data_IF_160344000369
#
_entry.id   IF_160344000369
#
_cell.length_a   1.000
_cell.length_b   1.000
_cell.length_c   1.000
_cell.angle_alpha   90.00
_cell.angle_beta   90.00
_cell.angle_gamma   90.00
#
_symmetry.space_group_name_H-M   'P 1'
#
loop_
_entity.id
_entity.type
_entity.pdbx_description
1 polymer ?
#
# COMPACT_ATOMS: atom_id res chain seq x y z
N UNK A 1 4.71 16.24 -16.86
CA UNK A 1 3.47 17.22 -16.77
C UNK A 1 2.28 15.82 -17.01
N UNK A 2 2.17 14.80 -16.96
CA UNK A 2 0.82 13.66 -17.31
C UNK A 2 -0.10 13.94 -16.92
N UNK A 3 -0.19 14.64 -16.17
CA UNK A 3 -1.33 15.06 -15.46
C UNK A 3 -2.70 16.23 -15.66
N UNK A 4 -1.82 16.69 -17.23
CA UNK A 4 -1.85 17.82 -17.73
C UNK A 4 -2.43 17.24 -19.50
N UNK A 5 -1.47 16.69 -19.82
CA UNK A 5 -1.49 16.49 -21.44
C UNK A 5 -2.44 15.61 -22.02
N UNK A 6 -2.31 14.56 -20.51
CA UNK A 6 -3.53 13.93 -21.24
C UNK A 6 -5.07 13.97 -21.34
N UNK A 7 -5.57 15.04 -20.89
CA UNK A 7 -6.56 16.15 -20.75
C UNK A 7 -7.21 16.80 -21.65
N UNK A 8 -6.06 16.86 -22.66
CA UNK A 8 -5.74 17.96 -23.78
C UNK A 8 -5.75 17.38 -25.33
N UNK A 9 -6.63 17.86 -25.95
CA UNK A 9 -6.36 17.37 -27.64
C UNK A 9 -5.50 18.40 -28.23
N UNK A 10 -4.87 18.48 -29.13
CA UNK A 10 -4.28 19.09 -30.04
C UNK A 10 -5.39 19.09 -31.26
N UNK A 11 -5.79 20.18 -31.91
CA UNK A 11 -6.51 20.45 -32.86
C UNK A 11 -6.64 22.05 -33.49
N UNK A 12 -6.13 21.92 -34.96
CA UNK A 12 -6.39 23.41 -35.47
C UNK A 12 -5.04 24.17 -35.28
N UNK A 13 -3.97 23.47 -34.66
CA UNK A 13 -2.61 24.22 -33.79
C UNK A 13 -3.06 25.27 -32.82
N UNK A 14 -3.86 24.44 -32.01
CA UNK A 14 -4.36 24.99 -30.29
C UNK A 14 -4.40 23.83 -29.38
N UNK A 15 -4.45 23.71 -28.03
CA UNK A 15 -4.68 22.90 -27.37
C UNK A 15 -6.04 23.00 -26.96
N UNK A 16 -7.13 21.88 -26.99
CA UNK A 16 -8.46 21.88 -26.86
C UNK A 16 -8.53 21.35 -25.07
N UNK A 17 -8.91 21.51 -24.10
CA UNK A 17 -8.93 21.52 -22.87
C UNK A 17 -10.51 20.16 -23.12
N UNK A 18 -10.56 18.83 -23.22
CA UNK A 18 -11.52 17.96 -23.49
C UNK A 18 -12.48 17.85 -22.49
N UNK A 19 -12.36 18.49 -21.01
CA UNK A 19 -13.61 18.52 -20.41
C UNK A 19 -14.73 19.52 -20.76
N UNK A 20 -14.23 20.96 -21.50
CA UNK A 20 -14.58 22.34 -22.11
C UNK A 20 -15.36 21.05 -23.18
N UNK A 21 -14.87 20.72 -24.07
CA UNK A 21 -15.58 19.95 -25.56
C UNK A 21 -16.77 19.51 -24.73
N UNK A 22 -16.28 17.93 -24.19
CA UNK A 22 -17.38 17.60 -23.25
C UNK A 22 -18.53 18.49 -23.32
N UNK A 23 -18.61 19.31 -22.01
CA UNK A 23 -19.46 20.52 -21.46
C UNK A 23 -20.03 20.82 -22.70
N UNK A 24 -19.52 21.40 -23.59
CA UNK A 24 -20.40 22.52 -25.10
C UNK A 24 -21.12 21.32 -26.11
N UNK A 25 -20.68 19.99 -25.57
CA UNK A 25 -21.75 19.18 -26.26
C UNK A 25 -23.07 18.43 -25.43
N UNK A 26 -22.88 18.59 -24.40
CA UNK A 26 -24.47 18.81 -23.20
C UNK A 26 -24.77 20.21 -23.41
N UNK A 27 -23.87 21.21 -23.24
CA UNK A 27 -24.65 22.62 -22.84
C UNK A 27 -23.74 23.37 -24.20
N UNK A 28 -24.62 23.94 -25.06
CA UNK A 28 -24.22 24.27 -26.43
C UNK A 28 -23.89 25.94 -26.63
N UNK A 29 -23.87 26.23 -25.45
CA UNK A 29 -23.87 28.13 -24.62
C UNK A 29 -22.47 27.66 -24.01
N UNK A 30 -21.92 27.04 -23.92
CA UNK A 30 -20.81 27.16 -22.49
C UNK A 30 -20.11 26.94 -24.05
N UNK A 31 -18.86 28.15 -23.59
CA UNK A 31 -17.38 28.30 -24.64
C UNK A 31 -16.69 26.98 -24.40
N UNK A 32 -16.30 26.85 -24.85
CA UNK A 32 -14.91 25.60 -24.85
C UNK A 32 -13.46 26.52 -25.32
N UNK A 33 -12.52 26.73 -23.89
CA UNK A 33 -11.49 27.32 -24.12
C UNK A 33 -10.86 25.99 -25.17
N UNK A 34 -10.08 27.12 -25.82
CA UNK A 34 -8.23 26.97 -26.18
C UNK A 34 -7.11 27.54 -25.88
N UNK A 35 -6.02 26.85 -26.11
CA UNK A 35 -4.72 27.46 -25.68
C UNK A 35 -4.30 27.39 -26.75
N UNK A 36 -2.78 28.34 -27.01
CA UNK A 36 -2.16 28.07 -27.95
C UNK A 36 -0.87 26.66 -27.67
N UNK A 37 -0.76 26.42 -28.84
CA UNK A 37 0.53 24.89 -28.78
C UNK A 37 1.18 25.37 -27.83
N UNK A 38 2.07 26.80 -27.79
CA UNK A 38 2.92 27.30 -27.11
C UNK A 38 2.51 27.83 -25.22
N UNK A 39 1.04 27.57 -24.87
CA UNK A 39 0.93 27.89 -23.87
C UNK A 39 1.58 26.44 -22.66
N UNK A 40 2.26 27.53 -21.56
CA UNK A 40 2.74 27.09 -20.39
C UNK A 40 2.10 25.79 -19.97
N UNK A 41 2.38 24.64 -19.36
CA UNK A 41 1.69 23.65 -18.80
C UNK A 41 1.18 24.04 -17.26
N UNK A 42 1.74 25.34 -16.66
CA UNK A 42 1.14 25.99 -15.43
C UNK A 42 0.01 26.62 -15.73
N UNK A 43 -0.03 27.18 -16.66
CA UNK A 43 -1.46 27.99 -17.11
C UNK A 43 -2.35 26.99 -17.85
N UNK A 44 -2.42 25.86 -18.44
CA UNK A 44 -3.58 24.70 -18.52
C UNK A 44 -3.67 24.09 -17.37
N UNK A 45 -2.59 23.62 -16.71
CA UNK A 45 -2.57 23.14 -15.14
C UNK A 45 -4.00 24.28 -14.66
N UNK A 46 -4.06 25.59 -14.12
CA UNK A 46 -4.32 26.49 -13.47
C UNK A 46 -6.49 26.25 -14.37
N UNK A 47 -6.13 26.50 -15.63
CA UNK A 47 -7.38 26.25 -16.22
C UNK A 47 -8.61 25.02 -15.93
N UNK A 48 -7.63 23.63 -15.73
CA UNK A 48 -8.31 22.58 -15.07
C UNK A 48 -8.56 22.28 -13.70
N UNK A 49 -7.85 23.08 -12.41
CA UNK A 49 -8.02 23.09 -11.32
C UNK A 49 -9.42 24.10 -10.90
N UNK A 50 -9.17 25.04 -11.92
CA UNK A 50 -10.08 26.54 -11.40
C UNK A 50 -11.95 25.38 -11.94
N UNK A 51 -11.66 25.39 -13.38
CA UNK A 51 -12.99 25.17 -14.22
C UNK A 51 -13.45 23.44 -13.95
N UNK A 52 -12.58 22.76 -13.92
CA UNK A 52 -13.20 21.26 -13.69
C UNK A 52 -11.91 20.42 -12.80
N UNK A 53 -11.94 20.89 -11.47
CA UNK A 53 -11.19 20.51 -10.77
C UNK A 53 -11.55 18.57 -10.49
N UNK A 54 -13.48 18.10 -10.45
CA UNK A 54 -13.55 17.12 -10.01
C UNK A 54 -13.28 16.07 -11.07
N UNK A 55 -13.58 16.29 -12.23
CA UNK A 55 -13.22 15.14 -13.42
C UNK A 55 -11.61 15.12 -13.72
N UNK A 56 -11.26 16.32 -13.36
CA UNK A 56 -9.54 16.27 -13.32
C UNK A 56 -9.06 15.28 -12.25
N UNK A 57 -9.27 15.18 -11.33
CA UNK A 57 -8.58 14.76 -9.82
C UNK A 57 -9.35 12.99 -10.30
N UNK A 58 -10.99 12.53 -10.89
CA UNK A 58 -11.06 11.84 -11.05
C UNK A 58 -10.39 11.22 -11.81
N UNK A 59 -9.76 11.70 -13.56
CA UNK A 59 -9.99 11.08 -14.26
C UNK A 59 -7.86 10.97 -14.19
N UNK A 60 -6.89 11.18 -13.75
CA UNK A 60 -6.12 10.91 -12.77
C UNK A 60 -6.24 9.80 -11.56
N UNK A 61 -6.79 9.75 -10.63
CA UNK A 61 -7.18 8.63 -10.02
C UNK A 61 -7.32 7.26 -10.78
N UNK A 62 -8.34 7.25 -11.42
CA UNK A 62 -8.41 6.35 -12.63
C UNK A 62 -7.09 5.88 -13.49
N UNK A 63 -6.19 6.69 -13.88
CA UNK A 63 -5.56 6.58 -14.75
C UNK A 63 -3.67 6.53 -14.15
N UNK A 64 -3.76 6.28 -12.43
CA UNK A 64 -3.10 6.28 -11.64
C UNK A 64 -1.42 6.79 -12.13
N UNK A 65 -2.26 8.37 -11.83
CA UNK A 65 -1.49 9.21 -12.16
C UNK A 65 -1.35 10.68 -10.95
N UNK A 66 -0.27 10.60 -10.58
CA UNK A 66 -0.07 11.66 -9.10
C UNK A 66 -0.11 13.08 -9.75
N UNK A 67 -0.83 13.85 -9.37
CA UNK A 67 -0.70 14.79 -9.14
C UNK A 67 0.24 15.84 -8.00
N UNK A 68 1.69 16.11 -8.56
CA UNK A 68 2.56 16.81 -7.79
C UNK A 68 2.25 18.13 -7.33
N UNK A 69 1.58 18.90 -8.29
CA UNK A 69 1.86 19.97 -8.40
C UNK A 69 1.44 21.11 -7.29
N UNK A 70 2.14 21.88 -6.44
CA UNK A 70 1.70 22.22 -5.37
C UNK A 70 0.51 23.56 -5.88
N UNK A 71 0.36 23.90 -6.79
CA UNK A 71 -0.69 25.27 -6.77
C UNK A 71 -2.07 24.35 -7.36
N UNK A 72 -2.23 22.87 -7.44
CA UNK A 72 -3.17 21.91 -7.12
C UNK A 72 -4.11 21.51 -6.04
N UNK A 73 -3.14 21.40 -5.17
CA UNK A 73 -3.53 21.00 -3.73
C UNK A 73 -4.52 21.38 -2.94
N UNK A 74 -4.60 23.29 -3.23
CA UNK A 74 -5.96 23.79 -2.64
C UNK A 74 -7.21 22.66 -3.25
N UNK A 75 -7.22 23.14 -5.12
CA UNK A 75 -8.48 22.82 -5.09
C UNK A 75 -8.83 20.76 -4.89
N UNK A 76 -7.27 20.12 -4.66
CA UNK A 76 -7.73 18.69 -4.40
C UNK A 76 -8.09 18.46 -3.15
N UNK A 77 -7.61 19.17 -2.06
CA UNK A 77 -8.25 19.06 -0.65
C UNK A 77 -9.94 19.61 -0.59
N UNK A 78 -9.71 20.52 -1.37
CA UNK A 78 -11.55 21.20 -1.71
C UNK A 78 -12.46 19.99 -2.31
N UNK A 79 -11.92 19.31 -3.29
CA UNK A 79 -12.27 18.41 -3.67
C UNK A 79 -13.02 16.89 -2.78
N UNK A 80 -11.85 16.13 -2.28
CA UNK A 80 -11.63 15.46 -0.89
C UNK A 80 -12.78 16.04 0.40
N UNK A 81 -12.72 17.44 0.49
CA UNK A 81 -13.74 18.27 1.79
C UNK A 81 -15.00 17.83 1.26
N UNK A 82 -15.29 17.85 -0.05
CA UNK A 82 -16.44 17.73 -0.69
C UNK A 82 -16.70 16.33 -1.45
N UNK A 83 -16.19 15.55 -1.38
CA UNK A 83 -16.20 14.32 -1.88
C UNK A 83 -16.81 13.53 -0.06
N UNK A 84 -15.91 14.09 0.87
CA UNK A 84 -16.13 13.10 2.34
C UNK A 84 -17.91 13.79 2.32
N UNK A 85 -18.50 14.59 1.80
CA UNK A 85 -19.90 14.68 1.84
C UNK A 85 -21.32 14.67 1.16
N UNK A 86 -20.21 13.99 -0.22
CA UNK A 86 -21.41 13.25 -1.20
C UNK A 86 -21.10 12.19 -1.77
N UNK A 87 -20.12 11.13 -0.99
CA UNK A 87 -20.09 10.02 -1.40
C UNK A 87 -20.60 8.69 -0.57
N UNK A 88 -21.94 9.35 -0.05
CA UNK A 88 -22.87 8.48 0.19
C UNK A 88 -23.33 7.03 -0.05
N UNK A 89 -23.39 7.10 -1.50
CA UNK A 89 -23.89 5.72 -2.76
C UNK A 89 -22.67 5.76 -3.53
N UNK A 90 -22.80 3.88 -2.96
CA UNK A 90 -21.74 2.93 -3.70
C UNK A 90 -20.52 2.51 -3.59
N UNK A 91 -19.66 3.53 -3.61
CA UNK A 91 -18.15 3.31 -4.17
C UNK A 91 -16.44 3.61 -3.41
N UNK A 92 -17.49 4.45 -2.58
CA UNK A 92 -16.49 5.02 -1.95
C UNK A 92 -16.47 4.50 -0.44
N UNK A 93 -17.56 4.10 -0.05
CA UNK A 93 -17.80 3.42 1.26
C UNK A 93 -17.49 1.98 1.60
N UNK A 94 -16.76 1.45 0.58
CA UNK A 94 -15.68 0.15 0.95
C UNK A 94 -14.50 0.78 1.37
N UNK A 95 -13.84 1.64 1.42
CA UNK A 95 -12.16 2.13 1.80
C UNK A 95 -12.36 3.10 3.15
N UNK A 96 -13.46 3.44 3.50
CA UNK A 96 -13.57 4.38 4.46
C UNK A 96 -13.84 3.75 5.89
N UNK A 97 -14.52 2.00 5.51
CA UNK A 97 -14.89 1.26 6.34
C UNK A 97 -14.32 -0.40 6.77
N UNK A 98 -12.94 -0.50 6.23
CA UNK A 98 -12.14 -1.46 6.48
C UNK A 98 -12.74 -2.60 5.80
N UNK A 99 -13.33 -2.31 4.55
CA UNK A 99 -14.75 -3.55 4.19
C UNK A 99 -13.64 -4.28 3.09
N UNK A 100 -12.65 -4.86 2.79
CA UNK A 100 -11.52 -5.47 2.04
C UNK A 100 -13.00 -6.36 0.96
N UNK A 101 -12.61 -4.91 -0.70
CA UNK A 101 -12.73 -6.54 -1.84
C UNK A 101 -13.07 -7.73 -1.32
N UNK A 102 -14.10 -7.90 -2.15
CA UNK A 102 -14.04 -9.82 -2.20
C UNK A 102 -12.71 -10.23 -3.16
N UNK A 103 -12.00 -11.01 -2.78
CA UNK A 103 -11.38 -11.91 -3.95
C UNK A 103 -11.06 -12.96 -3.30
N UNK A 104 -10.78 -14.48 -3.70
CA UNK A 104 -10.75 -15.52 -3.13
C UNK A 104 -9.77 -15.50 -1.85
N UNK A 105 -8.27 -14.53 -2.41
CA UNK A 105 -7.33 -14.91 -1.56
C UNK A 105 -8.13 -13.73 -0.41
N UNK A 106 -8.44 -12.79 -0.73
CA UNK A 106 -9.18 -11.88 0.67
C UNK A 106 -10.49 -12.53 1.36
N UNK A 107 -11.03 -13.68 1.14
CA UNK A 107 -11.49 -13.95 2.03
C UNK A 107 -11.11 -15.25 2.83
N UNK A 108 -9.87 -15.91 1.98
CA UNK A 108 -8.82 -16.76 2.57
C UNK A 108 -8.01 -15.69 3.77
N UNK A 109 -7.86 -14.79 3.49
CA UNK A 109 -6.69 -14.22 4.45
C UNK A 109 -8.09 -13.43 5.61
N UNK A 110 -8.98 -13.15 5.44
CA UNK A 110 -9.86 -12.74 6.49
C UNK A 110 -10.18 -14.16 7.07
N UNK A 111 -10.55 -15.10 6.46
CA UNK A 111 -10.81 -16.58 7.70
C UNK A 111 -9.46 -16.55 8.70
N UNK A 112 -8.44 -16.79 7.73
CA UNK A 112 -6.78 -16.30 8.86
C UNK A 112 -6.98 -15.93 10.12
N UNK A 113 -7.55 -14.63 9.32
CA UNK A 113 -6.81 -13.10 10.67
C UNK A 113 -8.25 -13.75 11.65
N UNK A 114 -9.40 -14.52 11.08
CA UNK A 114 -10.31 -14.60 12.05
C UNK A 114 -10.31 -15.79 13.33
N UNK A 115 -9.60 -16.95 12.87
CA UNK A 115 -8.82 -17.69 13.40
C UNK A 115 -7.64 -17.30 14.08
N UNK A 116 -6.68 -16.36 13.64
CA UNK A 116 -5.63 -16.30 14.12
C UNK A 116 -5.73 -15.32 15.43
N UNK A 117 -6.38 -13.96 15.65
CA UNK A 117 -6.86 -12.97 16.00
C UNK A 117 -7.54 -13.55 16.69
N UNK A 118 -8.56 -14.22 17.19
CA UNK A 118 -9.52 -14.70 17.78
C UNK A 118 -9.41 -15.96 18.94
N UNK A 119 -8.06 -17.19 18.62
CA UNK A 119 -7.77 -18.11 18.45
C UNK A 119 -8.59 -19.44 18.72
N UNK A 120 -9.26 -19.16 17.29
CA UNK A 120 -10.51 -20.19 17.03
C UNK A 120 -9.73 -21.25 16.00
N UNK A 121 -10.72 -22.44 16.63
CA UNK A 121 -10.41 -23.78 15.98
C UNK A 121 -10.53 -23.75 14.54
N UNK A 122 -9.19 -24.00 14.04
CA UNK A 122 -9.40 -24.61 12.98
C UNK A 122 -10.82 -25.49 12.20
N UNK A 123 -11.23 -26.07 13.52
CA UNK A 123 -12.57 -26.69 12.95
C UNK A 123 -14.00 -25.87 12.38
N UNK A 124 -13.60 -24.79 12.91
CA UNK A 124 -15.15 -23.81 12.90
C UNK A 124 -14.99 -23.52 11.14
N UNK A 125 -14.13 -23.55 10.24
CA UNK A 125 -14.61 -23.68 9.27
C UNK A 125 -14.94 -24.62 8.09
N UNK A 126 -15.20 -25.78 8.91
CA UNK A 126 -16.23 -26.85 8.41
C UNK A 126 -17.49 -27.27 9.46
N UNK A 127 -17.98 -26.10 10.40
CA UNK A 127 -19.13 -26.22 10.82
C UNK A 127 -20.50 -25.37 9.69
N UNK A 128 -21.10 -26.41 9.37
CA UNK A 128 -21.94 -26.28 8.53
C UNK A 128 -22.92 -24.93 8.08
N UNK A 129 -23.48 -24.46 9.52
CA UNK A 129 -23.47 -23.34 9.88
C UNK A 129 -23.23 -21.97 9.49
N UNK A 130 -21.94 -22.02 9.70
CA UNK A 130 -21.18 -21.02 9.45
C UNK A 130 -20.64 -21.31 7.88
N UNK A 131 -20.70 -21.82 6.88
CA UNK A 131 -20.51 -22.07 5.76
C UNK A 131 -21.92 -21.47 4.94
N UNK A 132 -23.28 -21.71 5.55
CA UNK A 132 -24.75 -21.80 5.31
C UNK A 132 -24.38 -20.12 5.36
N UNK A 133 -23.99 -19.57 6.71
CA UNK A 133 -23.83 -18.10 6.45
C UNK A 133 -23.16 -17.49 5.38
N UNK A 134 -22.10 -17.54 5.22
CA UNK A 134 -20.85 -17.17 3.82
C UNK A 134 -21.86 -17.41 2.87
N UNK A 135 -22.34 -18.40 2.34
CA UNK A 135 -23.22 -18.62 1.02
C UNK A 135 -24.58 -17.94 1.27
N UNK A 136 -25.12 -17.26 2.30
CA UNK A 136 -26.23 -16.59 2.24
C UNK A 136 -25.43 -14.95 1.70
N UNK A 137 -24.76 -14.91 2.62
CA UNK A 137 -24.05 -13.25 2.14
C UNK A 137 -23.60 -12.97 0.66
N UNK A 138 -23.35 -14.30 0.24
CA UNK A 138 -22.65 -14.19 -1.28
C UNK A 138 -23.44 -15.36 -2.35
N UNK A 139 -24.24 -15.02 -3.18
CA UNK A 139 -24.91 -15.97 -3.72
C UNK A 139 -24.20 -16.06 -4.92
N UNK A 140 -23.17 -15.73 -5.82
CA UNK A 140 -22.44 -16.40 -6.41
C UNK A 140 -21.01 -17.54 -5.80
N UNK A 141 -20.76 -17.59 -4.63
CA UNK A 141 -20.15 -18.19 -3.32
C UNK A 141 -20.93 -19.81 -3.79
N UNK A 142 -19.96 -20.76 -4.19
CA UNK A 142 -20.12 -22.12 -4.03
C UNK A 142 -19.22 -22.76 -2.52
N UNK A 143 -20.06 -23.67 -2.23
CA UNK A 143 -19.64 -24.27 -1.01
C UNK A 143 -18.33 -24.98 -1.18
N UNK A 144 -17.95 -25.37 -2.57
CA UNK A 144 -16.45 -25.66 -3.25
C UNK A 144 -15.32 -24.75 -3.19
N UNK A 145 -15.89 -23.12 -3.17
CA UNK A 145 -15.23 -21.75 -3.10
C UNK A 145 -14.69 -21.48 -1.19
N UNK A 146 -15.42 -22.40 -0.62
CA UNK A 146 -14.99 -22.08 0.92
C UNK A 146 -14.10 -22.72 1.27
N UNK A 147 -12.76 -22.37 1.87
CA UNK A 147 -11.48 -22.99 1.97
C UNK A 147 -11.89 -23.75 2.81
N UNK A 148 -11.43 -24.82 3.27
CA UNK A 148 -11.79 -26.45 4.01
C UNK A 148 -10.29 -26.03 5.15
N UNK A 149 -9.94 -26.62 5.73
CA UNK A 149 -8.83 -26.94 6.91
C UNK A 149 -7.59 -26.49 6.54
N UNK A 150 -7.48 -27.56 5.66
CA UNK A 150 -6.30 -27.76 5.27
C UNK A 150 -5.61 -26.21 4.62
N UNK A 151 -6.46 -25.96 3.53
CA UNK A 151 -6.20 -24.31 2.99
C UNK A 151 -5.86 -23.68 3.68
N UNK A 152 -6.71 -23.67 4.55
CA UNK A 152 -6.63 -22.69 6.27
C UNK A 152 -5.43 -22.94 6.95
N UNK A 153 -5.14 -24.31 7.32
CA UNK A 153 -3.80 -24.41 7.97
C UNK A 153 -2.58 -24.06 6.43
N UNK A 154 -2.31 -24.51 5.52
CA UNK A 154 -1.36 -24.00 4.52
C UNK A 154 -1.11 -22.67 5.01
N UNK A 155 -1.97 -21.80 4.74
CA UNK A 155 -1.79 -20.30 4.67
C UNK A 155 -1.55 -19.87 5.81
N UNK A 156 -1.88 -20.26 7.02
CA UNK A 156 -1.32 -19.94 8.14
C UNK A 156 0.16 -20.13 7.99
N UNK A 157 0.79 -21.11 7.68
CA UNK A 157 2.26 -21.52 7.73
C UNK A 157 2.79 -20.58 7.00
N UNK A 158 2.21 -20.36 5.23
CA UNK A 158 2.77 -19.57 4.66
C UNK A 158 3.14 -18.09 5.54
N UNK A 159 2.08 -17.62 5.66
CA UNK A 159 1.97 -16.00 6.58
C UNK A 159 3.29 -16.27 7.73
N UNK A 160 3.40 -17.25 8.73
CA UNK A 160 4.41 -17.33 9.92
C UNK A 160 5.57 -17.55 8.91
N UNK A 161 5.94 -18.24 8.02
CA UNK A 161 7.14 -18.18 7.08
C UNK A 161 7.30 -16.53 6.82
N UNK A 162 6.76 -16.03 6.06
CA UNK A 162 6.43 -14.74 5.54
C UNK A 162 6.92 -13.61 6.94
N UNK A 163 6.23 -14.20 8.23
CA UNK A 163 6.97 -13.24 9.45
C UNK A 163 7.80 -13.41 9.83
N UNK A 164 8.58 -14.87 9.65
CA UNK A 164 9.94 -14.75 10.37
C UNK A 164 11.14 -14.42 9.06
N UNK A 165 10.56 -14.09 8.57
CA UNK A 165 11.59 -13.88 6.64
C UNK A 165 11.37 -12.29 7.32
N UNK A 166 10.26 -11.88 7.63
CA UNK A 166 10.28 -9.83 7.36
C UNK A 166 11.29 -10.08 8.98
N UNK A 167 11.05 -10.48 9.82
CA UNK A 167 11.73 -10.27 11.24
C UNK A 167 13.21 -10.83 11.21
N UNK A 168 13.69 -11.60 10.80
CA UNK A 168 14.73 -11.64 10.30
C UNK A 168 15.24 -10.44 9.55
N UNK A 169 14.81 -10.25 8.03
CA UNK A 169 15.40 -8.41 7.92
C UNK A 169 15.84 -7.55 8.73
N UNK A 170 14.80 -7.40 9.61
CA UNK A 170 14.65 -6.50 10.31
C UNK A 170 15.89 -6.35 11.40
N UNK A 171 15.93 -7.89 12.14
CA UNK A 171 17.00 -7.89 13.04
C UNK A 171 18.78 -7.60 11.88
N UNK A 172 18.69 -7.93 10.77
CA UNK A 172 20.23 -7.57 9.68
C UNK A 172 19.69 -6.32 10.00
N UNK A 173 18.68 -5.24 9.19
CA UNK A 173 18.79 -4.24 9.45
C UNK A 173 19.38 -3.46 11.25
N UNK A 174 18.98 -3.99 12.00
CA UNK A 174 19.48 -3.37 13.09
C UNK A 174 20.83 -3.62 13.84
N UNK A 175 21.32 -5.26 12.58
CA UNK A 175 22.69 -5.13 13.38
C UNK A 175 23.40 -4.24 12.43
N UNK A 176 23.02 -3.75 10.98
CA UNK A 176 23.64 -2.93 10.20
C UNK A 176 23.79 -1.52 10.91
N UNK A 177 22.58 -1.16 11.85
CA UNK A 177 22.36 0.03 12.42
C UNK A 177 23.20 0.22 14.02
N UNK A 178 23.41 -0.75 14.63
CA UNK A 178 24.41 -0.92 15.95
C UNK A 178 25.62 -0.48 14.65
N UNK A 179 26.40 -1.53 13.89
CA UNK A 179 27.33 -1.18 13.61
C UNK A 179 28.43 0.06 13.08
N UNK A 180 26.96 0.59 12.71
CA UNK A 180 26.95 2.02 12.20
C UNK A 180 27.63 3.32 13.33
N UNK A 181 27.34 2.34 14.68
CA UNK A 181 26.69 3.21 15.90
C UNK A 181 28.38 2.72 16.31
N UNK A 182 28.70 1.85 16.60
CA UNK A 182 29.77 1.42 16.81
C UNK A 182 30.96 1.59 16.16
N UNK A 183 30.94 1.66 14.84
CA UNK A 183 31.86 2.99 13.64
C UNK A 183 32.10 3.78 14.22
N UNK A 184 31.01 4.71 14.57
CA UNK A 184 31.22 6.35 15.10
C UNK A 184 32.15 6.66 15.98
N UNK A 185 32.13 5.71 17.22
CA UNK A 185 32.52 5.58 18.42
C UNK A 185 34.09 4.70 18.38
N UNK A 186 34.86 4.50 16.80
CA UNK A 186 35.88 3.95 16.93
C UNK A 186 36.02 2.88 17.71
N UNK A 187 35.05 1.70 18.01
CA UNK A 187 35.02 0.67 19.05
C UNK A 187 34.96 -0.69 18.08
N UNK A 188 34.59 -0.78 16.54
CA UNK A 188 34.13 -1.46 16.33
C UNK A 188 35.26 -3.10 16.31
N UNK A 189 36.56 -3.01 16.60
CA UNK A 189 37.90 -3.86 16.67
C UNK A 189 37.75 -4.20 18.69
N UNK A 190 36.73 -3.61 19.14
CA UNK A 190 36.88 -3.70 20.59
C UNK A 190 35.85 -4.22 21.14
N UNK A 191 34.64 -4.56 20.25
CA UNK A 191 33.76 -5.56 20.03
C UNK A 191 33.68 -6.74 20.98
N UNK A 192 33.68 -6.80 22.28
CA UNK A 192 33.79 -7.95 23.02
C UNK A 192 31.89 -8.92 22.86
N UNK A 193 31.91 -8.14 23.99
CA UNK A 193 30.27 -9.15 24.29
C UNK A 193 29.02 -8.32 23.86
N UNK A 194 28.24 -9.01 23.23
CA UNK A 194 26.87 -8.49 23.26
C UNK A 194 25.61 -9.52 23.81
N UNK A 195 24.55 -8.51 24.52
CA UNK A 195 23.59 -9.21 25.25
C UNK A 195 22.73 -8.48 25.06
N UNK A 196 21.30 -9.19 25.46
CA UNK A 196 19.91 -8.49 25.44
C UNK A 196 19.23 -9.52 25.91
N UNK A 197 17.63 -8.99 25.47
CA UNK A 197 16.66 -10.16 26.55
C UNK A 197 16.11 -11.03 25.91
N UNK A 198 16.11 -11.36 24.50
CA UNK A 198 15.45 -12.61 23.67
C UNK A 198 17.13 -13.39 23.50
N UNK A 199 16.89 -14.59 24.01
CA UNK A 199 17.64 -15.55 23.13
C UNK A 199 18.15 -16.25 21.84
N UNK A 200 16.76 -15.90 20.76
CA UNK A 200 16.54 -16.35 19.53
C UNK A 200 16.60 -15.04 18.81
N UNK A 201 16.29 -14.25 19.13
CA UNK A 201 16.96 -12.76 18.42
C UNK A 201 18.14 -12.42 18.07
N UNK A 202 18.82 -12.68 19.19
CA UNK A 202 19.76 -12.41 19.82
C UNK A 202 21.44 -13.16 19.55
N UNK A 203 20.86 -14.72 18.82
CA UNK A 203 21.45 -15.22 18.49
C UNK A 203 21.13 -14.94 16.63
N UNK A 204 20.38 -15.01 15.97
CA UNK A 204 20.58 -14.18 14.96
C UNK A 204 20.83 -12.54 14.40
N UNK A 205 20.90 -11.86 15.58
CA UNK A 205 21.90 -10.58 15.62
C UNK A 205 23.19 -10.83 15.93
N UNK A 206 23.36 -11.44 16.56
CA UNK A 206 24.75 -11.55 16.91
C UNK A 206 25.72 -12.13 15.50
N UNK A 207 24.77 -13.14 14.68
CA UNK A 207 25.05 -13.75 13.28
C UNK A 207 24.99 -12.60 12.61
N UNK A 208 24.30 -12.11 12.58
CA UNK A 208 24.63 -11.05 11.43
C UNK A 208 25.32 -9.83 11.48
N UNK A 209 25.68 -9.67 13.15
CA UNK A 209 27.01 -8.37 13.17
C UNK A 209 28.71 -9.77 12.80
N UNK A 210 28.30 -10.88 13.81
CA UNK A 210 29.67 -11.28 13.13
C UNK A 210 29.56 -11.51 11.55
N UNK A 211 29.11 -11.61 10.97
CA UNK A 211 28.81 -11.73 9.09
C UNK A 211 29.22 -10.28 8.78
N UNK A 212 29.00 -9.14 9.47
CA UNK A 212 29.44 -7.93 8.33
C UNK A 212 30.81 -7.90 9.44
N UNK A 213 30.93 -7.93 10.63
CA UNK A 213 32.47 -7.93 10.90
C UNK A 213 33.56 -8.90 10.16
N UNK A 214 32.85 -9.26 9.92
CA UNK A 214 34.16 -10.73 8.98
C UNK A 214 33.95 -10.09 7.87
N UNK A 215 33.24 -9.63 6.97
CA UNK A 215 33.17 -8.33 5.78
C UNK A 215 34.52 -7.70 5.94
N UNK A 216 34.92 -7.40 7.47
CA UNK A 216 36.00 -5.97 7.40
C UNK A 216 37.33 -6.70 8.23
N UNK A 217 37.20 -7.80 8.37
CA UNK A 217 38.29 -9.01 8.32
C UNK A 217 38.31 -8.53 10.02
N UNK A 218 37.45 -8.44 10.90
CA UNK A 218 37.27 -8.40 12.39
C UNK A 218 36.73 -9.93 12.47
N UNK A 219 37.29 -10.68 13.48
CA UNK A 219 37.04 -11.86 14.28
C UNK A 219 35.97 -11.73 15.40
N UNK A 220 34.60 -11.97 14.90
CA UNK A 220 33.61 -11.80 16.51
C UNK A 220 33.44 -13.11 15.87
N UNK A 221 33.64 -14.42 17.16
CA UNK A 221 32.79 -15.28 17.32
C UNK A 221 31.29 -15.58 18.06
N UNK A 222 30.43 -15.04 16.83
CA UNK A 222 29.03 -15.14 17.71
C UNK A 222 28.26 -15.63 18.28
N UNK A 223 28.51 -16.98 18.08
CA UNK A 223 28.14 -18.27 19.45
C UNK A 223 28.93 -18.45 20.85
N UNK A 224 30.31 -17.78 20.85
CA UNK A 224 30.81 -18.04 22.28
C UNK A 224 31.17 -16.57 23.10
N UNK A 225 30.54 -15.38 22.28
CA UNK A 225 30.36 -14.13 23.04
C UNK A 225 28.53 -13.57 23.03
N UNK A 226 27.89 -14.84 23.59
CA UNK A 226 26.45 -14.19 24.16
C UNK A 226 26.82 -15.37 25.34
N UNK A 227 25.72 -14.09 26.17
CA UNK A 227 25.22 -14.77 27.50
C UNK A 227 24.31 -15.66 27.35
N UNK A 228 24.03 -17.00 27.73
CA UNK A 228 22.56 -17.80 27.49
C UNK A 228 22.04 -17.11 28.83
#
# INVERSE_FOLDING_TARGET
AEDIWTFYSEMESKNHCLFCQKLRQTHPHIKATAFSIKTSTGVLRKHIYTEHPDEWITGCARLNIQIIANEAQPAIQEYKRRQGHLSSNAEAAAQIKGRRLFSHEAFVDAIVEFIVGDDQSLRVIECPQLRAIFLMLRSELKDSDVPHRSTIHNRIMQLLDEHLDRTAAEIAHLAHAFLHGIDRIKAANKLGWVTGDNASNMDTFSVQVGTQLRRRAIKFPARERRIR
#
